data_IF_230945264542
#
_entry.id   IF_230945264542
#
_cell.length_a   1.000
_cell.length_b   1.000
_cell.length_c   1.000
_cell.angle_alpha   90.00
_cell.angle_beta   90.00
_cell.angle_gamma   90.00
#
_symmetry.space_group_name_H-M   'P 1'
#
loop_
_entity.id
_entity.type
_entity.pdbx_description
1 polymer ?
#
# COMPACT_ATOMS: atom_id res chain seq x y z
N UNK A 1 -53.44 1.33 -53.99
CA UNK A 1 -53.90 2.03 -52.91
C UNK A 1 -52.38 1.73 -51.78
N UNK A 2 -51.70 2.60 -52.20
CA UNK A 2 -50.76 2.87 -51.48
C UNK A 2 -50.74 3.88 -50.21
N UNK A 3 -50.92 3.54 -49.33
CA UNK A 3 -50.85 4.35 -48.25
C UNK A 3 -49.31 4.72 -47.65
N UNK A 4 -48.85 6.19 -48.22
CA UNK A 4 -48.06 6.43 -47.64
C UNK A 4 -47.85 6.72 -46.36
N UNK A 5 -46.91 6.01 -45.77
CA UNK A 5 -46.20 7.23 -44.00
C UNK A 5 -46.08 8.11 -43.77
N UNK A 6 -47.01 9.23 -42.96
CA UNK A 6 -46.30 10.44 -42.62
C UNK A 6 -44.86 10.71 -42.59
N UNK A 7 -44.57 11.52 -43.49
CA UNK A 7 -43.33 12.16 -43.40
C UNK A 7 -43.31 12.98 -42.36
N UNK A 8 -42.53 12.66 -41.13
CA UNK A 8 -42.53 13.52 -39.74
C UNK A 8 -41.73 15.08 -40.47
N UNK A 9 -41.96 15.79 -39.99
CA UNK A 9 -41.41 17.33 -40.22
C UNK A 9 -39.56 17.32 -39.90
N UNK A 10 -39.14 17.92 -40.89
CA UNK A 10 -37.82 18.16 -40.94
C UNK A 10 -37.44 19.31 -40.76
N UNK A 11 -37.33 19.68 -39.23
CA UNK A 11 -36.84 20.89 -38.20
C UNK A 11 -36.61 20.47 -36.98
N UNK A 12 -35.75 19.48 -36.64
CA UNK A 12 -34.95 19.46 -35.18
C UNK A 12 -33.77 18.98 -35.95
N UNK A 13 -32.84 19.49 -35.77
CA UNK A 13 -30.71 19.48 -36.31
C UNK A 13 -30.71 19.01 -34.69
N UNK A 14 -30.52 17.88 -34.82
CA UNK A 14 -30.25 16.87 -33.48
C UNK A 14 -28.80 17.84 -33.06
N UNK A 15 -29.44 18.88 -31.80
CA UNK A 15 -28.46 19.23 -30.97
C UNK A 15 -27.46 18.34 -30.41
N UNK A 16 -26.07 18.52 -30.66
CA UNK A 16 -25.08 17.83 -30.01
C UNK A 16 -25.09 17.88 -28.33
N UNK A 17 -25.37 16.65 -27.80
CA UNK A 17 -25.37 16.36 -26.40
C UNK A 17 -24.28 17.43 -25.89
N UNK A 18 -24.62 18.19 -24.92
CA UNK A 18 -23.43 19.32 -24.23
C UNK A 18 -23.18 18.38 -22.69
N UNK A 19 -21.75 19.08 -22.09
CA UNK A 19 -21.94 18.82 -20.73
C UNK A 19 -23.16 19.11 -19.76
N UNK A 20 -23.59 20.15 -20.08
CA UNK A 20 -24.89 20.34 -19.21
C UNK A 20 -26.34 19.84 -19.12
N UNK A 21 -25.92 18.86 -20.27
CA UNK A 21 -27.16 17.73 -19.95
C UNK A 21 -26.80 16.40 -19.58
N UNK A 22 -25.63 16.22 -18.99
CA UNK A 22 -25.05 15.48 -18.17
C UNK A 22 -24.77 15.34 -17.19
N UNK A 23 -24.47 16.54 -16.61
CA UNK A 23 -23.50 16.68 -15.69
C UNK A 23 -23.61 18.78 -15.34
N UNK A 24 -23.84 18.46 -13.90
CA UNK A 24 -23.95 19.89 -13.42
C UNK A 24 -23.05 20.91 -13.40
N UNK A 25 -22.74 21.35 -14.67
CA UNK A 25 -21.51 22.49 -14.97
C UNK A 25 -22.25 23.32 -15.61
N UNK A 26 -21.50 24.68 -15.49
CA UNK A 26 -21.39 26.16 -15.46
C UNK A 26 -20.58 26.56 -16.40
N UNK A 27 -20.85 27.58 -16.99
CA UNK A 27 -19.66 28.53 -17.61
C UNK A 27 -19.78 28.24 -18.73
N UNK A 28 -18.43 28.43 -19.45
CA UNK A 28 -17.89 28.32 -20.91
C UNK A 28 -18.20 26.29 -21.28
N UNK A 29 -18.00 25.48 -19.82
CA UNK A 29 -18.23 24.52 -20.11
C UNK A 29 -19.49 23.75 -20.25
N UNK A 30 -20.52 24.19 -20.04
CA UNK A 30 -21.95 24.21 -20.17
C UNK A 30 -22.60 23.82 -21.40
N UNK A 31 -22.05 24.78 -22.25
CA UNK A 31 -21.99 25.07 -24.12
C UNK A 31 -21.49 24.23 -24.79
N UNK A 32 -20.60 23.49 -24.16
CA UNK A 32 -19.59 22.51 -25.06
C UNK A 32 -20.46 21.17 -25.84
N UNK A 33 -20.42 20.67 -26.39
CA UNK A 33 -20.72 19.76 -27.26
C UNK A 33 -19.60 18.44 -26.57
N UNK A 34 -19.71 17.25 -25.52
CA UNK A 34 -19.13 16.30 -25.82
C UNK A 34 -18.26 15.44 -26.95
N UNK A 35 -17.09 15.89 -26.52
CA UNK A 35 -16.22 15.16 -27.66
C UNK A 35 -15.63 14.04 -27.70
N UNK A 36 -15.17 13.03 -28.48
CA UNK A 36 -14.74 11.46 -28.53
C UNK A 36 -13.30 11.73 -27.23
N UNK A 37 -12.26 12.87 -28.07
CA UNK A 37 -11.28 12.76 -27.30
C UNK A 37 -11.43 13.27 -25.46
N UNK A 38 -12.27 14.43 -25.32
CA UNK A 38 -12.85 14.78 -24.25
C UNK A 38 -12.76 13.15 -23.50
N UNK A 39 -14.06 12.34 -23.90
CA UNK A 39 -14.62 10.88 -22.98
C UNK A 39 -13.18 9.95 -23.10
N UNK A 40 -12.34 10.31 -24.09
CA UNK A 40 -10.91 9.35 -23.99
C UNK A 40 -10.62 10.03 -22.96
N UNK A 41 -9.94 11.12 -22.80
CA UNK A 41 -9.21 11.64 -21.96
C UNK A 41 -9.49 11.20 -20.52
N UNK A 42 -10.94 11.38 -20.13
CA UNK A 42 -11.81 11.01 -18.75
C UNK A 42 -11.51 9.66 -19.11
N UNK A 43 -11.96 8.42 -19.47
CA UNK A 43 -11.31 7.68 -19.24
C UNK A 43 -10.06 7.18 -18.91
N UNK A 44 -9.49 7.61 -19.78
CA UNK A 44 -7.71 7.27 -18.90
C UNK A 44 -7.79 7.95 -17.47
N UNK A 45 -7.91 8.92 -16.94
CA UNK A 45 -7.66 9.55 -15.98
C UNK A 45 -8.75 8.55 -15.29
N UNK A 46 -10.12 8.14 -15.34
CA UNK A 46 -10.39 6.83 -14.50
C UNK A 46 -9.81 5.38 -14.60
N UNK A 47 -8.88 5.55 -15.51
CA UNK A 47 -8.14 4.11 -15.73
C UNK A 47 -7.00 4.24 -14.58
N UNK A 48 -6.62 5.14 -14.40
CA UNK A 48 -4.84 5.86 -13.90
C UNK A 48 -5.28 5.64 -12.46
N UNK A 49 -6.45 5.94 -12.10
CA UNK A 49 -6.84 6.32 -10.47
C UNK A 49 -7.83 5.00 -10.02
N UNK A 50 -8.53 4.33 -10.87
CA UNK A 50 -9.28 3.88 -10.39
C UNK A 50 -9.62 2.33 -11.47
N UNK A 51 -7.95 2.09 -11.99
CA UNK A 51 -7.86 0.57 -13.17
C UNK A 51 -8.74 -0.08 -13.41
N UNK A 52 -10.27 0.91 -13.68
CA UNK A 52 -11.06 0.57 -14.46
C UNK A 52 -11.87 1.80 -14.82
N UNK A 53 -12.63 1.71 -15.82
CA UNK A 53 -13.66 2.65 -16.48
C UNK A 53 -15.07 2.08 -15.69
N UNK A 54 -15.55 3.27 -14.46
CA UNK A 54 -16.84 3.27 -13.98
C UNK A 54 -17.72 2.56 -15.06
N UNK A 55 -18.60 1.54 -14.30
CA UNK A 55 -19.74 1.75 -15.37
C UNK A 55 -20.78 2.35 -14.90
N UNK A 56 -21.51 3.34 -15.78
CA UNK A 56 -22.27 4.57 -15.03
C UNK A 56 -21.99 5.79 -14.69
N UNK A 57 -20.38 6.05 -14.71
CA UNK A 57 -19.71 7.24 -14.49
C UNK A 57 -19.35 7.91 -15.24
N UNK A 58 -18.98 9.04 -14.77
CA UNK A 58 -18.57 10.37 -15.77
C UNK A 58 -18.07 9.77 -17.17
N UNK A 59 -16.80 9.12 -17.30
CA UNK A 59 -16.38 8.67 -18.40
C UNK A 59 -17.51 7.36 -18.96
N UNK A 60 -17.93 6.91 -18.91
CA UNK A 60 -19.19 5.77 -19.33
C UNK A 60 -20.01 7.14 -19.72
N UNK A 61 -20.56 7.73 -19.28
CA UNK A 61 -21.81 8.64 -20.03
C UNK A 61 -20.85 9.93 -21.06
N UNK A 62 -19.60 10.27 -20.87
CA UNK A 62 -19.03 10.76 -21.86
C UNK A 62 -18.98 10.45 -23.03
N UNK A 63 -18.70 8.76 -23.40
CA UNK A 63 -18.61 8.50 -24.42
C UNK A 63 -19.44 7.91 -24.75
N UNK A 64 -20.85 7.65 -24.30
CA UNK A 64 -22.55 7.41 -24.54
C UNK A 64 -22.61 8.24 -25.43
N UNK A 65 -22.26 10.33 -24.91
CA UNK A 65 -22.60 11.13 -25.39
C UNK A 65 -22.22 11.38 -26.66
N UNK A 66 -20.75 11.25 -26.58
CA UNK A 66 -19.70 11.60 -27.95
C UNK A 66 -19.72 10.49 -28.60
N UNK A 67 -20.74 9.56 -28.60
CA UNK A 67 -20.62 8.33 -29.73
C UNK A 67 -21.66 8.88 -30.49
N UNK A 68 -22.95 9.19 -29.79
CA UNK A 68 -24.25 9.12 -30.20
C UNK A 68 -23.72 11.06 -31.03
N UNK A 69 -23.00 11.99 -30.46
CA UNK A 69 -22.53 13.36 -31.04
C UNK A 69 -22.17 12.70 -32.52
N UNK A 70 -21.06 11.59 -32.12
CA UNK A 70 -20.55 11.19 -33.65
C UNK A 70 -20.97 11.06 -34.93
N UNK A 71 -21.73 9.70 -34.11
CA UNK A 71 -23.18 9.46 -35.10
C UNK A 71 -24.09 9.96 -36.00
N UNK A 72 -24.30 11.02 -34.57
CA UNK A 72 -25.20 12.02 -35.95
C UNK A 72 -24.12 13.14 -36.79
N UNK A 73 -23.05 12.44 -37.13
CA UNK A 73 -22.47 13.72 -37.67
C UNK A 73 -22.00 15.20 -37.24
N UNK A 74 -22.43 15.41 -35.61
CA UNK A 74 -22.47 16.57 -34.99
C UNK A 74 -21.36 17.00 -34.02
N UNK A 75 -20.62 16.40 -34.29
CA UNK A 75 -18.77 16.38 -33.76
C UNK A 75 -18.07 15.01 -34.33
N UNK A 76 -16.82 15.86 -34.68
CA UNK A 76 -15.69 14.75 -35.85
C UNK A 76 -14.64 14.06 -34.36
N UNK A 77 -14.04 13.14 -35.15
CA UNK A 77 -13.69 12.09 -34.37
C UNK A 77 -12.36 12.34 -34.11
N UNK A 78 -12.00 13.72 -34.38
CA UNK A 78 -10.12 14.37 -34.05
C UNK A 78 -10.65 15.74 -33.34
N UNK A 79 -12.47 16.10 -32.88
CA UNK A 79 -12.19 17.08 -32.13
C UNK A 79 -12.13 17.07 -31.07
N UNK A 80 -11.22 18.83 -30.48
CA UNK A 80 -11.35 18.86 -29.07
C UNK A 80 -11.80 19.59 -28.69
N UNK A 81 -12.35 19.61 -27.23
CA UNK A 81 -13.29 20.91 -26.69
C UNK A 81 -11.91 21.66 -26.09
N UNK A 82 -11.54 23.30 -26.54
CA UNK A 82 -10.75 23.95 -26.31
C UNK A 82 -10.53 24.08 -24.68
N UNK A 83 -11.41 23.63 -23.82
CA UNK A 83 -11.94 23.86 -22.54
C UNK A 83 -10.95 22.73 -21.45
N UNK A 84 -11.22 21.73 -21.89
CA UNK A 84 -10.61 20.25 -21.73
C UNK A 84 -8.62 19.68 -22.04
N UNK A 85 -8.41 21.15 -22.53
CA UNK A 85 -7.42 20.84 -23.44
C UNK A 85 -6.19 22.05 -22.35
N UNK A 86 -6.24 22.94 -22.28
CA UNK A 86 -6.16 24.09 -21.64
C UNK A 86 -6.40 23.99 -20.11
N UNK A 87 -7.47 23.58 -19.72
CA UNK A 87 -7.44 23.03 -18.28
C UNK A 87 -7.60 21.70 -17.51
N UNK A 88 -7.77 20.70 -18.36
CA UNK A 88 -7.37 19.11 -18.17
C UNK A 88 -8.74 18.32 -17.83
N UNK A 89 -8.39 17.39 -18.16
CA UNK A 89 -9.27 16.30 -16.98
C UNK A 89 -8.94 15.69 -16.18
N UNK A 90 -8.92 16.01 -14.82
CA UNK A 90 -8.55 15.38 -13.56
C UNK A 90 -9.37 14.49 -12.95
N UNK A 91 -8.92 13.45 -12.95
CA UNK A 91 -9.36 12.50 -11.28
C UNK A 91 -8.50 12.89 -10.16
N UNK A 92 -8.83 13.52 -8.98
CA UNK A 92 -8.14 13.61 -8.24
C UNK A 92 -8.65 12.35 -6.63
N UNK A 93 -7.82 11.91 -6.48
CA UNK A 93 -8.41 11.01 -5.10
C UNK A 93 -7.31 11.81 -3.67
N UNK A 94 -8.77 11.92 -2.81
CA UNK A 94 -8.62 12.35 -1.59
C UNK A 94 -8.63 11.35 -0.45
N UNK A 95 -7.91 10.70 0.11
CA UNK A 95 -7.52 10.03 1.63
C UNK A 95 -8.13 11.11 2.88
N UNK A 96 -9.16 10.58 3.09
CA UNK A 96 -9.85 10.82 4.30
C UNK A 96 -10.06 9.39 5.22
N UNK A 97 -9.92 9.89 6.81
CA UNK A 97 -9.59 8.70 8.17
C UNK A 97 -10.93 7.82 7.54
N UNK A 98 -10.70 6.64 6.82
CA UNK A 98 -11.92 5.31 6.46
C UNK A 98 -12.92 5.55 5.10
N UNK A 99 -12.22 6.64 4.31
CA UNK A 99 -13.15 6.97 3.08
C UNK A 99 -12.13 7.27 2.15
N UNK A 100 -11.99 6.78 0.69
CA UNK A 100 -11.66 7.20 -0.41
C UNK A 100 -12.35 8.01 -0.88
N UNK A 101 -12.24 9.78 -1.21
CA UNK A 101 -12.72 10.33 -2.03
C UNK A 101 -12.02 10.65 -3.36
N UNK A 102 -12.62 10.60 -4.46
CA UNK A 102 -12.68 10.75 -5.56
C UNK A 102 -13.67 11.50 -6.14
N UNK A 103 -12.82 12.64 -6.87
CA UNK A 103 -13.30 13.80 -7.18
C UNK A 103 -12.66 13.72 -8.99
N UNK A 104 -13.79 13.40 -9.87
CA UNK A 104 -13.74 13.59 -11.01
C UNK A 104 -14.02 15.30 -11.56
N UNK A 105 -13.16 15.85 -12.23
CA UNK A 105 -13.55 16.95 -12.73
C UNK A 105 -13.32 17.65 -14.36
N UNK A 106 -13.86 18.15 -15.56
CA UNK A 106 -13.55 18.79 -16.39
C UNK A 106 -13.44 20.11 -16.20
N UNK A 107 -12.02 20.90 -16.54
CA UNK A 107 -11.52 22.03 -16.54
C UNK A 107 -12.32 22.50 -15.09
N UNK A 108 -11.45 22.59 -14.28
CA UNK A 108 -11.55 22.37 -12.48
C UNK A 108 -13.16 22.22 -12.16
N UNK A 109 -13.98 22.12 -12.90
CA UNK A 109 -16.06 21.44 -12.68
C UNK A 109 -15.86 20.46 -12.23
N UNK A 110 -16.50 20.24 -11.12
CA UNK A 110 -16.85 18.87 -10.68
C UNK A 110 -17.73 18.01 -11.67
N UNK A 111 -17.70 16.66 -12.09
CA UNK A 111 -18.08 15.97 -12.58
C UNK A 111 -19.32 14.74 -12.32
N UNK A 112 -18.30 14.41 -11.38
CA UNK A 112 -18.60 13.17 -10.35
C UNK A 112 -17.42 13.33 -9.17
N UNK A 113 -18.22 12.80 -8.09
CA UNK A 113 -18.00 12.30 -6.64
C UNK A 113 -18.05 11.19 -6.01
N UNK A 114 -17.49 10.29 -6.00
CA UNK A 114 -17.38 9.19 -5.71
C UNK A 114 -17.09 9.26 -3.86
N UNK A 115 -17.96 8.68 -2.74
CA UNK A 115 -17.57 8.36 -1.53
C UNK A 115 -17.25 6.87 -1.96
N UNK A 116 -16.29 6.16 -1.99
CA UNK A 116 -15.75 5.10 -1.32
C UNK A 116 -15.40 4.44 -0.01
N UNK A 117 -15.70 3.60 0.67
CA UNK A 117 -14.93 3.50 1.91
C UNK A 117 -13.44 2.93 0.99
N UNK A 118 -12.31 3.69 1.45
CA UNK A 118 -10.93 3.38 1.29
C UNK A 118 -11.17 2.04 0.01
N UNK A 119 -10.68 1.35 -1.23
CA UNK A 119 -10.02 0.34 -0.81
C UNK A 119 -9.66 -0.43 0.63
N UNK A 120 -10.47 -1.45 0.67
CA UNK A 120 -9.27 -2.42 1.52
C UNK A 120 -8.35 -3.21 0.26
N UNK A 121 -7.27 -2.15 -0.34
CA UNK A 121 -6.48 -2.29 -0.57
C UNK A 121 -5.32 -2.58 1.27
N UNK A 122 -5.04 -4.22 0.57
CA UNK A 122 -3.96 -4.35 2.03
C UNK A 122 -3.47 -3.82 2.93
N UNK A 123 -3.95 -2.52 2.58
CA UNK A 123 -3.32 -1.78 4.17
C UNK A 123 -4.38 -2.16 5.38
N UNK A 124 -4.94 -2.94 5.43
CA UNK A 124 -5.07 -3.88 6.29
C UNK A 124 -3.79 -4.97 6.99
N UNK A 125 -3.09 -4.82 6.27
CA UNK A 125 -1.73 -5.22 6.35
C UNK A 125 -1.11 -4.02 6.79
N UNK A 126 -0.94 -3.04 6.22
CA UNK A 126 0.51 -1.84 6.44
C UNK A 126 -0.25 -0.98 8.17
N UNK A 127 -1.70 -0.78 8.07
CA UNK A 127 -2.27 0.28 9.52
C UNK A 127 -2.14 -1.07 10.49
N UNK A 128 -2.55 -2.45 10.38
CA UNK A 128 -2.28 -3.68 11.45
C UNK A 128 -0.90 -3.73 11.37
N UNK A 129 0.23 -3.33 10.61
CA UNK A 129 1.61 -3.36 10.99
C UNK A 129 2.77 -2.43 11.57
N UNK A 130 1.62 -1.23 11.33
CA UNK A 130 1.49 0.00 12.70
C UNK A 130 1.36 -0.27 14.30
N UNK A 131 0.61 -1.50 14.15
CA UNK A 131 0.08 -1.87 15.21
C UNK A 131 0.96 -3.35 15.69
N UNK A 132 1.24 -4.53 15.09
CA UNK A 132 1.60 -5.58 14.97
C UNK A 132 3.46 -5.39 14.74
N UNK A 133 3.98 -5.45 16.24
CA UNK A 133 6.01 -5.16 15.90
C UNK A 133 6.03 -6.65 15.09
N UNK A 134 6.95 -6.59 14.73
CA UNK A 134 7.66 -7.52 13.47
C UNK A 134 8.83 -8.15 14.36
N UNK A 135 9.49 -9.04 13.88
CA UNK A 135 10.58 -10.11 14.38
C UNK A 135 11.67 -8.44 14.45
N UNK A 136 11.92 -8.31 13.13
CA UNK A 136 12.98 -7.33 13.13
C UNK A 136 13.62 -6.14 13.92
N UNK A 137 12.27 -5.68 14.26
CA UNK A 137 11.56 -4.46 15.51
C UNK A 137 11.87 -5.15 16.81
N UNK A 138 11.40 -6.12 17.23
CA UNK A 138 11.63 -6.89 18.43
C UNK A 138 13.62 -7.08 18.59
N UNK A 139 14.08 -7.66 17.55
CA UNK A 139 15.26 -7.60 17.62
C UNK A 139 16.03 -6.32 17.50
N UNK A 140 15.48 -5.16 16.92
CA UNK A 140 16.33 -3.95 16.99
C UNK A 140 16.16 -2.91 18.36
N UNK A 141 14.72 -3.37 18.98
CA UNK A 141 14.80 -3.23 20.28
C UNK A 141 14.82 -3.95 21.43
N UNK A 142 15.52 -5.18 21.33
CA UNK A 142 16.74 -5.65 21.87
C UNK A 142 18.26 -5.18 21.68
N UNK A 143 18.43 -4.72 20.61
CA UNK A 143 19.75 -3.52 20.15
C UNK A 143 19.61 -2.37 21.64
N UNK A 144 18.91 -1.90 21.59
CA UNK A 144 18.23 -0.55 22.22
C UNK A 144 18.33 -1.00 23.70
N UNK A 145 17.83 -2.22 24.12
CA UNK A 145 17.65 -2.68 25.35
C UNK A 145 18.80 -3.42 25.97
N UNK A 146 19.68 -4.03 25.55
CA UNK A 146 20.92 -4.77 26.20
C UNK A 146 22.12 -4.51 25.12
N UNK A 147 22.37 -2.89 24.91
CA UNK A 147 22.88 -2.58 23.72
C UNK A 147 24.65 -3.07 24.06
N UNK A 148 24.83 -2.85 25.32
CA UNK A 148 26.23 -2.91 26.01
C UNK A 148 26.85 -4.46 26.12
N UNK A 149 25.65 -5.32 25.94
CA UNK A 149 25.68 -6.77 26.85
C UNK A 149 26.91 -7.44 25.58
N UNK A 150 27.46 -8.50 25.65
CA UNK A 150 28.58 -9.24 24.73
C UNK A 150 27.26 -10.14 24.17
N UNK A 151 27.71 -10.71 22.79
CA UNK A 151 27.27 -11.45 22.34
C UNK A 151 27.53 -12.87 22.84
N UNK A 152 26.92 -13.68 23.42
CA UNK A 152 26.98 -15.32 23.43
C UNK A 152 26.44 -16.33 22.76
N UNK A 153 26.86 -17.04 22.88
CA UNK A 153 26.21 -18.74 22.30
C UNK A 153 24.51 -18.71 22.38
N UNK A 154 24.33 -18.26 23.01
CA UNK A 154 22.53 -18.67 23.79
C UNK A 154 21.86 -17.36 23.11
N UNK A 155 22.39 -15.92 22.76
CA UNK A 155 22.18 -14.97 21.82
C UNK A 155 21.91 -15.30 20.26
N UNK A 156 23.32 -15.46 19.93
CA UNK A 156 23.35 -16.52 18.43
C UNK A 156 22.76 -17.01 17.84
N UNK A 157 21.73 -17.90 18.72
CA UNK A 157 20.73 -19.10 18.50
C UNK A 157 19.78 -18.23 18.65
N UNK A 158 19.00 -17.75 19.73
CA UNK A 158 18.01 -16.80 19.56
C UNK A 158 17.97 -16.12 18.67
N UNK A 159 18.89 -15.38 17.75
CA UNK A 159 19.28 -14.56 16.63
C UNK A 159 18.95 -15.45 15.54
N UNK A 160 19.13 -16.34 15.29
CA UNK A 160 18.83 -17.22 14.35
C UNK A 160 18.08 -17.99 14.19
N UNK A 161 17.19 -18.36 15.36
CA UNK A 161 15.46 -18.63 15.33
C UNK A 161 15.04 -17.59 14.85
N UNK A 162 15.31 -16.51 15.56
CA UNK A 162 14.46 -14.86 14.87
C UNK A 162 14.44 -14.89 13.43
N UNK A 163 15.86 -14.75 12.85
CA UNK A 163 15.85 -14.61 11.59
C UNK A 163 15.10 -15.65 10.58
N UNK A 164 14.96 -16.99 11.02
CA UNK A 164 14.48 -18.03 10.62
C UNK A 164 13.31 -17.88 10.58
N UNK A 165 12.50 -17.68 11.22
CA UNK A 165 10.99 -17.10 12.06
C UNK A 165 10.72 -16.44 10.96
N UNK A 166 11.69 -14.97 10.94
CA UNK A 166 11.50 -13.61 10.20
C UNK A 166 11.14 -13.92 8.95
N UNK A 167 12.45 -14.63 7.79
CA UNK A 167 12.65 -14.58 6.93
C UNK A 167 11.54 -15.90 5.98
N UNK A 168 11.09 -16.85 6.84
CA UNK A 168 10.34 -18.23 6.83
C UNK A 168 11.29 -19.16 5.95
N UNK A 169 13.19 -18.69 5.89
CA UNK A 169 14.06 -19.33 5.45
C UNK A 169 14.84 -20.33 6.28
N UNK A 170 15.27 -21.29 6.03
CA UNK A 170 15.86 -22.48 6.98
C UNK A 170 17.60 -22.44 6.77
N UNK A 171 17.22 -21.85 5.89
CA UNK A 171 19.15 -21.55 5.48
C UNK A 171 19.95 -20.02 6.00
N UNK A 172 20.75 -20.14 6.92
CA UNK A 172 21.40 -18.95 7.40
C UNK A 172 22.34 -18.25 6.10
N UNK A 173 21.65 -16.98 5.69
CA UNK A 173 22.30 -16.13 4.89
C UNK A 173 23.52 -16.09 5.28
N UNK A 174 24.43 -15.75 4.16
CA UNK A 174 25.71 -15.12 4.16
C UNK A 174 25.42 -14.19 4.21
N UNK A 175 25.97 -12.98 5.80
CA UNK A 175 26.34 -11.40 5.83
C UNK A 175 24.67 -11.41 6.35
N UNK A 176 23.79 -12.47 7.05
CA UNK A 176 22.98 -11.88 7.69
C UNK A 176 23.12 -12.27 9.14
N UNK A 177 21.68 -11.65 9.59
CA UNK A 177 21.58 -11.38 10.89
C UNK A 177 22.31 -12.63 12.00
N UNK A 178 22.06 -13.55 12.04
CA UNK A 178 22.37 -15.00 12.67
C UNK A 178 23.84 -15.52 12.45
N UNK A 179 24.83 -15.13 11.05
CA UNK A 179 25.93 -14.91 10.24
C UNK A 179 27.25 -14.42 11.07
N UNK A 180 26.21 -13.34 11.39
CA UNK A 180 27.09 -12.17 12.31
C UNK A 180 26.99 -12.47 13.85
N UNK A 181 26.15 -13.12 14.68
CA UNK A 181 25.86 -13.27 16.18
C UNK A 181 26.54 -14.58 16.26
N UNK A 182 26.50 -15.38 15.11
CA UNK A 182 27.77 -16.73 15.52
C UNK A 182 29.31 -16.19 15.04
N UNK A 183 29.86 -15.54 14.73
CA UNK A 183 30.77 -14.76 14.50
C UNK A 183 31.23 -13.99 15.51
N UNK A 184 30.20 -13.09 15.72
CA UNK A 184 30.95 -12.55 17.37
C UNK A 184 30.32 -13.41 18.11
N UNK A 185 29.74 -14.25 18.86
CA UNK A 185 29.71 -15.17 19.86
C UNK A 185 31.08 -15.88 19.59
N UNK A 186 31.20 -16.16 18.67
CA UNK A 186 32.86 -17.08 18.27
C UNK A 186 33.82 -16.05 18.69
N UNK A 187 33.71 -15.35 18.51
CA UNK A 187 35.29 -14.25 18.17
C UNK A 187 35.05 -13.27 20.31
N UNK A 188 34.15 -13.15 20.35
CA UNK A 188 34.01 -13.20 22.21
C UNK A 188 34.36 -14.23 23.11
N UNK A 189 33.83 -15.36 23.09
CA UNK A 189 34.63 -16.59 22.92
C UNK A 189 36.45 -16.64 23.41
N UNK A 190 37.25 -16.18 22.96
CA UNK A 190 38.56 -16.00 22.75
C UNK A 190 38.41 -14.38 23.42
N UNK A 191 37.78 -13.48 23.75
CA UNK A 191 37.83 -12.25 24.62
C UNK A 191 37.93 -12.07 25.84
N UNK A 192 39.25 -11.85 26.50
CA UNK A 192 38.62 -11.31 27.91
C UNK A 192 38.03 -10.49 28.26
N UNK A 193 38.80 -9.32 27.64
CA UNK A 193 38.18 -7.95 28.54
C UNK A 193 36.91 -7.41 27.85
N UNK A 194 35.98 -7.49 28.76
CA UNK A 194 34.47 -7.39 28.08
C UNK A 194 34.30 -5.87 27.35
N UNK A 195 35.37 -4.89 27.17
CA UNK A 195 35.13 -3.66 26.31
C UNK A 195 35.62 -4.04 25.06
N UNK A 196 36.28 -5.04 24.67
CA UNK A 196 36.77 -6.00 23.48
C UNK A 196 35.95 -6.33 22.53
N UNK A 197 34.89 -7.27 23.49
CA UNK A 197 33.91 -8.12 22.91
C UNK A 197 32.48 -6.95 21.98
N UNK A 198 32.05 -8.33 20.85
CA UNK A 198 31.22 -7.41 19.93
C UNK A 198 30.26 -7.68 20.97
N UNK A 199 29.37 -6.29 21.13
CA UNK A 199 27.60 -6.01 21.59
C UNK A 199 26.40 -6.71 21.02
N UNK A 200 25.43 -7.14 21.42
CA UNK A 200 23.96 -7.19 20.99
C UNK A 200 23.49 -6.33 20.11
N UNK A 201 24.22 -4.34 20.50
CA UNK A 201 23.68 -3.32 19.69
C UNK A 201 24.64 -3.58 18.53
N UNK A 202 25.83 -3.68 18.39
CA UNK A 202 26.42 -3.78 17.20
C UNK A 202 25.50 -4.85 15.44
N UNK A 203 25.31 -6.33 16.69
CA UNK A 203 24.56 -6.92 15.68
C UNK A 203 23.02 -6.94 15.84
N UNK A 204 22.60 -5.55 15.82
CA UNK A 204 21.36 -6.03 15.90
C UNK A 204 20.87 -4.82 15.59
N UNK A 205 21.66 -3.50 15.52
CA UNK A 205 21.73 -2.25 14.87
C UNK A 205 21.09 -3.05 13.18
N UNK A 206 19.75 -2.11 12.77
CA UNK A 206 19.30 -2.42 11.57
C UNK A 206 18.71 -3.60 10.76
N UNK A 207 18.35 -4.02 12.17
CA UNK A 207 17.88 -5.74 12.02
C UNK A 207 16.59 -5.52 11.05
N UNK A 208 15.31 -5.00 11.01
CA UNK A 208 14.50 -4.57 10.14
C UNK A 208 14.57 -4.25 9.00
N UNK A 209 15.97 -3.71 8.46
CA UNK A 209 16.37 -3.04 7.12
C UNK A 209 17.18 -4.77 6.38
N UNK A 210 17.59 -5.50 7.10
CA UNK A 210 18.58 -6.84 7.13
C UNK A 210 17.73 -7.99 6.91
N UNK A 211 16.41 -7.97 7.34
CA UNK A 211 15.27 -8.99 6.86
C UNK A 211 14.42 -9.13 5.78
N UNK A 212 14.59 -9.50 4.63
CA UNK A 212 14.37 -9.35 3.06
C UNK A 212 12.71 -9.74 3.31
N UNK A 213 12.16 -10.36 4.36
CA UNK A 213 10.93 -10.71 4.53
C UNK A 213 9.93 -10.65 5.73
N UNK A 214 10.70 -9.95 6.58
CA UNK A 214 10.32 -9.75 7.94
C UNK A 214 8.54 -9.42 8.09
N UNK A 215 8.16 -10.54 9.10
CA UNK A 215 7.01 -10.68 9.52
C UNK A 215 6.37 -10.58 10.89
N UNK A 216 5.70 -10.22 11.13
CA UNK A 216 4.79 -9.67 12.93
C UNK A 216 5.13 -11.07 13.41
N UNK A 217 5.60 -10.62 14.90
CA UNK A 217 5.70 -11.32 15.67
C UNK A 217 4.83 -11.80 16.48
N UNK A 218 4.90 -13.54 16.09
CA UNK A 218 3.51 -14.40 16.58
C UNK A 218 4.26 -15.27 18.27
N UNK A 219 3.07 -15.23 19.02
CA UNK A 219 3.53 -16.33 20.13
C UNK A 219 4.16 -17.35 19.59
N UNK A 220 3.85 -18.04 18.62
CA UNK A 220 4.72 -19.53 18.18
C UNK A 220 6.48 -19.09 18.19
N UNK A 221 6.45 -17.67 17.17
CA UNK A 221 7.57 -17.43 16.86
C UNK A 221 8.84 -16.93 18.31
N UNK A 222 8.00 -16.60 19.39
CA UNK A 222 8.53 -16.19 20.62
C UNK A 222 9.08 -17.48 21.68
N UNK A 223 8.10 -18.62 21.77
CA UNK A 223 8.20 -19.95 22.34
C UNK A 223 9.51 -20.30 21.67
N UNK A 224 9.30 -20.24 20.43
CA UNK A 224 10.71 -20.67 19.43
C UNK A 224 11.97 -19.87 19.72
N UNK A 225 11.93 -18.56 19.86
CA UNK A 225 13.28 -18.08 20.26
C UNK A 225 13.39 -18.21 21.63
N UNK A 226 12.63 -18.37 22.46
CA UNK A 226 12.65 -18.60 24.17
C UNK A 226 13.44 -20.12 24.14
N UNK A 227 13.03 -21.46 23.78
CA UNK A 227 13.41 -22.65 23.55
C UNK A 227 15.02 -22.52 22.65
N UNK A 228 15.58 -21.71 22.15
CA UNK A 228 16.78 -21.72 21.10
C UNK A 228 17.92 -20.71 22.03
N UNK A 229 17.31 -20.34 23.16
CA UNK A 229 18.04 -19.40 24.41
C UNK A 229 17.95 -20.39 25.41
N UNK A 230 17.06 -20.86 25.25
CA UNK A 230 17.24 -21.95 26.66
C UNK A 230 17.90 -22.93 26.77
N UNK A 231 18.33 -23.39 25.88
CA UNK A 231 18.58 -24.91 24.57
C UNK A 231 20.32 -24.76 25.38
N UNK A 232 20.57 -23.47 24.60
CA UNK A 232 21.92 -22.82 24.50
C UNK A 232 22.30 -22.01 25.84
N UNK A 233 21.96 -21.91 27.03
CA UNK A 233 21.96 -21.13 27.86
C UNK A 233 22.43 -22.06 29.38
N UNK A 234 23.62 -22.40 30.07
CA UNK A 234 24.10 -22.87 30.92
C UNK A 234 22.77 -22.61 31.96
N UNK A 235 22.59 -21.66 32.27
CA UNK A 235 21.75 -21.10 33.27
C UNK A 235 20.00 -21.29 33.28
N UNK A 236 19.62 -22.02 31.98
CA UNK A 236 18.40 -22.20 31.82
C UNK A 236 17.62 -20.41 31.72
N UNK A 237 18.34 -19.40 31.58
CA UNK A 237 17.37 -18.03 32.37
C UNK A 237 17.32 -17.27 30.90
N UNK A 238 16.11 -16.85 30.18
CA UNK A 238 16.34 -16.03 29.42
C UNK A 238 16.45 -14.36 30.07
N UNK A 239 17.03 -13.92 29.16
CA UNK A 239 18.35 -12.19 29.58
C UNK A 239 17.04 -11.57 29.71
N UNK A 240 17.12 -10.87 30.48
CA UNK A 240 15.57 -9.40 30.13
C UNK A 240 16.26 -8.60 29.76
N UNK A 241 15.53 -8.12 28.57
CA UNK A 241 15.74 -7.38 27.65
C UNK A 241 16.76 -7.96 26.50
N UNK A 242 16.88 -9.19 26.83
CA UNK A 242 17.56 -9.64 25.43
C UNK A 242 16.28 -9.85 24.39
N UNK A 243 16.78 -10.80 23.12
CA UNK A 243 16.15 -11.03 22.12
C UNK A 243 15.09 -12.09 22.61
N UNK A 244 14.83 -13.34 23.59
CA UNK A 244 14.12 -13.76 23.61
C UNK A 244 12.64 -12.92 24.08
N UNK A 245 12.88 -12.14 25.61
CA UNK A 245 12.12 -11.15 25.88
C UNK A 245 11.89 -10.31 25.05
N UNK A 246 12.23 -9.35 24.37
CA UNK A 246 11.84 -8.56 23.52
C UNK A 246 10.52 -9.08 22.27
N UNK A 247 11.64 -10.03 21.74
CA UNK A 247 10.43 -11.34 20.36
C UNK A 247 8.91 -11.23 21.45
N UNK A 248 8.91 -11.73 22.45
CA UNK A 248 7.82 -12.45 23.87
C UNK A 248 6.87 -11.42 23.63
N UNK A 249 7.67 -9.81 24.24
CA UNK A 249 6.62 -8.79 24.32
C UNK A 249 6.11 -8.60 22.89
N UNK A 250 6.95 -8.36 21.52
CA UNK A 250 6.44 -8.09 20.47
C UNK A 250 5.14 -9.01 20.71
N UNK A 251 5.22 -10.53 20.23
CA UNK A 251 4.31 -11.15 20.21
C UNK A 251 2.73 -10.39 20.71
N UNK A 252 2.62 -10.59 22.32
CA UNK A 252 2.25 -10.48 23.43
C UNK A 252 1.68 -8.98 23.03
N UNK A 253 1.98 -8.00 22.56
CA UNK A 253 1.31 -6.72 22.41
C UNK A 253 0.67 -7.20 20.75
N UNK A 254 0.82 -7.91 20.02
CA UNK A 254 0.30 -8.39 18.91
C UNK A 254 -0.89 -8.84 19.09
N UNK A 255 -1.18 -9.62 20.15
CA UNK A 255 -2.05 -10.77 20.41
C UNK A 255 -2.76 -9.42 21.04
N UNK A 256 -2.31 -8.48 22.19
CA UNK A 256 -3.76 -7.72 22.50
C UNK A 256 -4.63 -7.51 21.62
N UNK A 257 -3.82 -7.25 20.05
CA UNK A 257 -4.15 -5.57 19.54
C UNK A 257 -5.40 -6.60 18.07
N UNK A 258 -4.58 -7.85 18.76
CA UNK A 258 -6.03 -8.37 17.49
C UNK A 258 -6.97 -9.43 18.43
N UNK A 259 -7.22 -8.76 19.88
CA UNK A 259 -8.48 -9.47 20.60
C UNK A 259 -9.24 -8.43 20.55
#
# INVERSE_FOLDING_TARGET
MSQEQPRRPLDEREEPIKYSDVFNVSGQLSSKPIAPQDAAMMQTAENMVMGQTQKGGPAAVMQAAATRNERAGLVGHREFSDVAGDQGVCVTEIDAPGRRIITESVAGQVVGKYVQPAPVEQVAVEVIQQSTITIGEALEASAQSAENKAVNQSDASAIQVAEMRATGTNVITPGGLAATAQSAATYNARIDRDEDKIKLGDVLTGATTKLAADKSATRQDAEGVVNAELRNNSNLATHPGGVAASVAAAAMLNENVNA
#
